data_IF_272162776832
#
_entry.id   IF_272162776832
#
_cell.length_a   1.000
_cell.length_b   1.000
_cell.length_c   1.000
_cell.angle_alpha   90.00
_cell.angle_beta   90.00
_cell.angle_gamma   90.00
#
_symmetry.space_group_name_H-M   'P 1'
#
loop_
_entity.id
_entity.type
_entity.pdbx_description
1 polymer ?
#
# COMPACT_ATOMS: atom_id res chain seq x y z
N UNK A 1 -24.25 9.92 -7.04
CA UNK A 1 -22.66 9.71 -7.32
C UNK A 1 -22.36 8.67 -7.40
N UNK A 2 -21.90 8.01 -8.59
CA UNK A 2 -22.15 6.40 -8.71
C UNK A 2 -20.92 5.66 -7.83
N UNK A 3 -21.11 4.41 -7.41
CA UNK A 3 -20.23 3.72 -6.74
C UNK A 3 -18.54 3.52 -6.85
N UNK A 4 -19.06 3.91 -8.18
CA UNK A 4 -17.37 3.34 -9.21
C UNK A 4 -16.83 5.49 -9.11
N UNK A 5 -17.36 6.06 -8.70
CA UNK A 5 -16.76 7.41 -8.62
C UNK A 5 -16.36 7.72 -7.42
N UNK A 6 -16.30 6.95 -6.45
CA UNK A 6 -16.40 6.61 -4.93
C UNK A 6 -15.31 6.06 -4.58
N UNK A 7 -14.85 4.94 -5.22
CA UNK A 7 -13.63 3.84 -4.82
C UNK A 7 -12.36 5.00 -6.09
N UNK A 8 -12.43 5.24 -7.53
CA UNK A 8 -11.73 5.79 -7.56
C UNK A 8 -11.10 7.05 -6.43
N UNK A 9 -12.15 7.80 -6.12
CA UNK A 9 -11.94 8.71 -5.16
C UNK A 9 -10.89 8.39 -3.87
N UNK A 10 -11.56 7.14 -3.69
CA UNK A 10 -10.59 6.26 -2.16
C UNK A 10 -9.30 6.11 -2.86
N UNK A 11 -9.30 4.96 -3.89
CA UNK A 11 -7.56 5.20 -4.44
C UNK A 11 -6.58 6.12 -4.86
N UNK A 12 -7.24 7.51 -5.38
CA UNK A 12 -6.37 8.52 -5.38
C UNK A 12 -6.39 9.07 -3.66
N UNK A 13 -7.07 8.90 -2.80
CA UNK A 13 -7.19 9.50 -1.61
C UNK A 13 -6.32 8.07 -0.07
N UNK A 14 -5.78 7.21 -0.78
CA UNK A 14 -4.89 6.13 -0.42
C UNK A 14 -3.16 6.02 -0.61
N UNK A 15 -3.46 6.52 -2.22
CA UNK A 15 -2.50 6.88 -2.75
C UNK A 15 -1.58 7.94 -2.64
N UNK A 16 -2.54 9.28 -2.32
CA UNK A 16 -1.91 10.41 -1.69
C UNK A 16 -1.25 10.04 0.17
N UNK A 17 -2.08 9.35 0.90
CA UNK A 17 -1.78 8.71 1.86
C UNK A 17 0.11 7.68 2.38
N UNK A 18 -0.09 7.05 0.90
CA UNK A 18 0.92 6.66 0.70
C UNK A 18 2.53 7.45 0.45
N UNK A 19 1.97 7.64 -0.41
CA UNK A 19 3.27 8.86 -0.70
C UNK A 19 3.46 9.53 -0.10
N UNK A 20 2.80 10.31 1.50
CA UNK A 20 3.06 11.11 2.66
C UNK A 20 3.88 10.59 3.66
N UNK A 21 3.45 9.14 3.57
CA UNK A 21 4.22 8.29 4.60
C UNK A 21 5.59 7.44 4.21
N UNK A 22 5.69 7.46 2.47
CA UNK A 22 7.11 7.20 1.88
C UNK A 22 7.86 8.19 2.21
N UNK A 23 7.26 9.81 2.16
CA UNK A 23 8.43 10.68 2.43
C UNK A 23 8.72 10.68 3.98
N UNK A 24 7.51 10.63 5.23
CA UNK A 24 8.24 10.86 6.04
C UNK A 24 8.82 9.86 6.55
N UNK A 25 9.12 8.45 5.73
CA UNK A 25 10.17 7.42 6.33
C UNK A 25 11.60 7.93 5.34
N UNK A 26 11.53 8.87 4.51
CA UNK A 26 12.38 9.38 3.09
C UNK A 26 12.76 8.19 2.48
N UNK A 27 11.52 7.23 1.71
CA UNK A 27 11.95 6.55 0.97
C UNK A 27 11.07 6.90 -0.57
N UNK A 28 12.05 7.26 -1.61
CA UNK A 28 11.51 7.22 -2.98
C UNK A 28 10.36 6.06 -3.44
N UNK A 29 9.50 6.19 -4.26
CA UNK A 29 8.80 5.55 -4.39
C UNK A 29 9.42 4.86 -5.84
N UNK A 30 10.06 5.29 -6.54
CA UNK A 30 11.06 4.83 -7.66
C UNK A 30 12.07 4.19 -6.96
N UNK A 31 12.95 4.36 -6.12
CA UNK A 31 13.81 2.97 -5.52
C UNK A 31 13.07 1.65 -5.43
N UNK A 32 12.96 0.83 -6.01
CA UNK A 32 12.30 -0.35 -6.30
C UNK A 32 12.67 -0.96 -5.00
N UNK A 33 14.24 -0.73 -4.47
CA UNK A 33 14.41 -1.48 -3.76
C UNK A 33 14.20 -1.41 -2.38
N UNK A 34 14.11 -0.07 -2.07
CA UNK A 34 13.52 0.54 -0.71
C UNK A 34 11.86 -0.26 -0.69
N UNK A 35 11.44 -0.04 -1.93
CA UNK A 35 9.58 -0.64 -1.75
C UNK A 35 9.28 -1.82 -1.69
N UNK A 36 10.44 -2.91 -2.18
CA UNK A 36 10.27 -4.22 -1.73
C UNK A 36 10.39 -4.86 -0.24
N UNK A 37 11.79 -3.81 0.10
CA UNK A 37 11.73 -4.30 1.58
C UNK A 37 9.93 -3.68 2.11
N UNK A 38 9.84 -3.24 1.78
CA UNK A 38 8.20 -2.36 3.04
C UNK A 38 6.92 -3.37 2.09
N UNK A 39 7.25 -3.48 0.94
CA UNK A 39 6.02 -4.76 0.82
C UNK A 39 6.36 -6.19 0.95
N UNK A 40 7.61 -6.67 1.10
CA UNK A 40 7.79 -8.40 1.78
C UNK A 40 7.52 -8.33 3.20
N UNK A 41 7.75 -6.67 4.19
CA UNK A 41 7.07 -6.12 5.26
C UNK A 41 5.46 -6.52 5.67
N UNK A 42 4.71 -5.68 4.68
CA UNK A 42 3.39 -4.98 4.49
C UNK A 42 2.81 -6.61 4.59
N UNK A 43 3.11 -7.97 3.25
CA UNK A 43 2.87 -9.18 3.49
C UNK A 43 3.86 -10.35 4.44
N UNK A 44 4.10 -10.40 4.72
CA UNK A 44 4.67 -10.82 6.50
C UNK A 44 3.65 -10.50 7.27
N UNK A 45 3.43 -9.69 7.54
CA UNK A 45 2.08 -8.46 8.32
C UNK A 45 0.97 -8.92 8.40
N UNK A 46 0.25 -9.36 7.10
CA UNK A 46 -0.96 -9.78 6.35
C UNK A 46 -0.72 -11.55 7.14
N UNK A 47 0.11 -11.60 6.78
CA UNK A 47 0.13 -13.44 7.29
C UNK A 47 -0.02 -13.85 8.46
N UNK A 48 0.79 -12.86 9.48
CA UNK A 48 0.88 -13.44 10.76
C UNK A 48 -0.20 -12.92 11.81
N UNK A 49 -1.13 -12.07 11.17
CA UNK A 49 -2.33 -10.87 11.79
C UNK A 49 -1.74 -10.09 12.45
N UNK A 50 -2.49 -8.69 13.04
CA UNK A 50 -2.10 -7.59 14.02
C UNK A 50 -0.46 -7.62 14.38
N UNK A 51 0.67 -7.98 13.94
CA UNK A 51 1.66 -7.19 15.09
C UNK A 51 1.90 -6.24 15.24
N UNK A 52 1.54 -5.93 16.75
CA UNK A 52 1.99 -4.82 17.97
C UNK A 52 3.27 -4.41 17.36
N UNK A 53 3.34 -4.21 16.86
CA UNK A 53 4.71 -3.20 16.54
C UNK A 53 5.19 -1.94 17.89
N UNK A 54 5.88 -2.09 18.59
CA UNK A 54 6.48 -1.22 19.68
C UNK A 54 6.99 0.20 18.67
N UNK A 55 5.56 0.79 18.65
CA UNK A 55 5.50 2.09 17.96
C UNK A 55 7.27 2.96 18.72
N UNK A 56 8.02 2.92 18.63
CA UNK A 56 9.12 4.36 19.61
C UNK A 56 9.91 5.37 19.03
N UNK A 57 9.26 5.32 17.37
CA UNK A 57 9.86 6.79 16.81
C UNK A 57 8.60 6.68 15.57
N UNK A 58 8.66 8.36 14.90
CA UNK A 58 7.83 9.23 14.21
C UNK A 58 7.84 7.68 12.93
N UNK A 59 9.02 7.20 12.53
CA UNK A 59 9.40 6.47 11.39
C UNK A 59 8.40 4.76 11.37
N UNK A 60 8.41 4.67 12.98
CA UNK A 60 7.94 2.97 13.13
C UNK A 60 6.36 3.22 13.44
N UNK A 61 6.19 4.74 13.05
CA UNK A 61 4.60 4.95 12.91
C UNK A 61 3.97 5.19 11.36
N UNK A 62 5.08 5.55 11.18
CA UNK A 62 4.73 5.91 9.26
C UNK A 62 4.60 4.58 8.94
N UNK A 63 5.98 3.45 8.97
CA UNK A 63 5.48 2.19 9.05
C UNK A 63 4.76 1.35 9.09
N UNK A 64 3.63 1.29 10.56
CA UNK A 64 2.33 0.79 10.72
C UNK A 64 1.63 1.52 9.53
N UNK A 65 1.45 3.11 9.50
CA UNK A 65 0.66 3.50 8.64
C UNK A 65 0.71 2.92 7.12
N UNK A 66 1.83 2.83 7.17
CA UNK A 66 2.20 2.47 5.34
C UNK A 66 1.47 0.55 5.01
N UNK A 67 1.36 0.14 6.12
CA UNK A 67 1.28 -1.27 6.46
C UNK A 67 -0.64 -1.42 6.55
N UNK A 68 -1.44 -0.56 6.83
CA UNK A 68 -2.54 -0.34 7.23
C UNK A 68 -3.25 0.13 5.70
N UNK A 69 -2.22 0.94 5.21
CA UNK A 69 -2.80 1.73 3.41
C UNK A 69 -2.62 0.72 2.59
N UNK A 70 -1.76 -0.20 2.97
CA UNK A 70 -1.58 -1.10 1.77
C UNK A 70 -2.66 -2.47 1.77
N UNK A 71 -2.84 -2.48 3.17
CA UNK A 71 -3.82 -3.58 3.21
C UNK A 71 -5.48 -2.88 3.10
N UNK A 72 -5.58 -1.54 2.68
CA UNK A 72 -6.82 -0.91 2.32
C UNK A 72 -6.45 -1.09 0.36
N UNK A 73 -5.48 -0.90 0.29
CA UNK A 73 -5.22 -0.96 -1.13
C UNK A 73 -6.03 -2.12 -1.67
N UNK A 74 -5.05 -2.88 -1.50
CA UNK A 74 -6.08 -4.21 -1.47
C UNK A 74 -6.80 -4.90 -1.55
N UNK A 75 -7.26 -4.55 -0.50
CA UNK A 75 -9.29 -4.45 -0.48
C UNK A 75 -10.05 -3.66 -1.81
N UNK A 76 -9.48 -2.38 -1.72
CA UNK A 76 -10.11 -1.94 -2.78
C UNK A 76 -9.86 -2.06 -4.22
N UNK A 77 -8.45 -2.75 -4.39
CA UNK A 77 -8.26 -3.80 -5.75
C UNK A 77 -9.18 -5.25 -5.88
N UNK A 78 -9.14 -5.52 -5.07
CA UNK A 78 -10.51 -6.63 -4.36
C UNK A 78 -11.49 -6.34 -4.81
N UNK A 79 -12.11 -5.48 -4.06
CA UNK A 79 -13.72 -5.05 -4.53
C UNK A 79 -14.06 -4.18 -5.87
N UNK A 80 -12.73 -3.55 -6.60
CA UNK A 80 -12.80 -3.38 -8.37
C UNK A 80 -12.89 -4.47 -8.64
N UNK A 81 -12.08 -5.51 -8.58
CA UNK A 81 -12.09 -6.64 -9.67
C UNK A 81 -13.37 -7.27 -9.56
N UNK A 82 -13.77 -7.38 -8.26
CA UNK A 82 -15.45 -7.97 -8.31
C UNK A 82 -16.65 -7.69 -8.99
N UNK A 83 -16.31 -6.12 -9.07
CA UNK A 83 -17.10 -5.46 -10.12
C UNK A 83 -16.74 -4.95 -11.57
N UNK A 84 -15.70 -6.13 -11.70
CA UNK A 84 -14.77 -5.92 -13.47
C UNK A 84 -14.05 -4.92 -13.43
N UNK A 85 -14.39 -4.19 -12.80
CA UNK A 85 -13.23 -2.96 -13.02
C UNK A 85 -11.79 -2.80 -12.21
N UNK A 86 -10.84 -2.52 -12.91
CA UNK A 86 -9.48 -2.74 -12.73
C UNK A 86 -8.97 -1.32 -11.89
N UNK A 87 -9.31 -1.02 -10.75
CA UNK A 87 -9.22 -0.15 -10.08
C UNK A 87 -7.33 0.30 -9.71
N UNK A 88 -7.16 1.54 -10.18
CA UNK A 88 -5.78 1.77 -9.74
C UNK A 88 -5.53 3.34 -9.64
N UNK A 89 -4.47 3.72 -8.58
CA UNK A 89 -4.03 4.92 -7.85
C UNK A 89 -3.35 5.56 -8.99
N UNK A 90 -2.50 6.41 -8.40
CA UNK A 90 -1.56 7.60 -9.16
C UNK A 90 -0.50 6.66 -9.21
N UNK A 91 0.79 7.09 -9.33
CA UNK A 91 2.02 6.19 -9.78
C UNK A 91 2.70 5.77 -8.51
N UNK A 92 2.30 6.33 -7.69
CA UNK A 92 2.87 5.59 -6.04
C UNK A 92 2.18 4.10 -5.65
N UNK A 93 0.55 4.37 -5.83
CA UNK A 93 -0.05 3.37 -6.16
C UNK A 93 0.25 2.21 -6.85
N UNK A 94 0.91 2.34 -7.94
CA UNK A 94 1.36 1.35 -9.05
C UNK A 94 2.58 1.16 -8.71
N UNK A 95 3.98 1.70 -8.45
CA UNK A 95 4.70 1.08 -7.59
C UNK A 95 4.69 0.40 -6.50
N UNK A 96 3.93 0.52 -5.47
CA UNK A 96 3.65 -0.44 -4.16
C UNK A 96 3.01 -1.46 -4.97
N UNK A 97 2.34 -1.33 -5.62
CA UNK A 97 1.51 -2.50 -6.42
C UNK A 97 2.47 -3.42 -7.01
N UNK A 98 3.52 -2.94 -7.70
CA UNK A 98 4.73 -3.40 -8.53
C UNK A 98 5.60 -4.36 -7.33
N UNK A 99 5.94 -3.86 -6.41
CA UNK A 99 6.41 -3.89 -5.41
C UNK A 99 5.84 -5.14 -4.70
N UNK A 100 4.76 -5.24 -4.30
CA UNK A 100 3.96 -6.25 -3.65
C UNK A 100 3.51 -7.61 -4.90
N UNK A 101 3.56 -7.51 -6.03
CA UNK A 101 3.72 -8.85 -6.71
C UNK A 101 4.91 -9.28 -6.73
N UNK A 102 6.05 -8.73 -7.21
CA UNK A 102 7.33 -8.85 -6.87
C UNK A 102 7.83 -9.46 -6.11
N UNK A 103 7.29 -9.74 -4.50
CA UNK A 103 7.23 -9.90 -3.22
C UNK A 103 6.30 -11.32 -2.84
N UNK A 104 5.27 -11.28 -3.60
CA UNK A 104 4.18 -12.13 -3.70
C UNK A 104 4.97 -13.41 -4.25
N UNK A 105 5.23 -13.12 -5.24
CA UNK A 105 5.84 -14.19 -6.46
C UNK A 105 7.55 -14.22 -6.63
N UNK A 106 8.44 -14.19 -5.80
CA UNK A 106 9.21 -14.76 -5.65
C UNK A 106 10.04 -15.33 -6.80
N UNK A 107 10.54 -15.21 -8.06
CA UNK A 107 10.87 -15.95 -9.04
C UNK A 107 11.99 -16.98 -8.37
#
# INVERSE_FOLDING_TARGET
MSQFEDQRREAEQISRQLAATLVAMGIDWNDERALRVLAREALALGEKGTVGLPSTTPVDLARIKFFGLVGLMLRTMEEGAQEGELIHGSDVWKAVAKALWAEKSPD
#
